data_IF_659808370288
#
_entry.id   IF_659808370288
#
_cell.length_a   1.000
_cell.length_b   1.000
_cell.length_c   1.000
_cell.angle_alpha   90.00
_cell.angle_beta   90.00
_cell.angle_gamma   90.00
#
_symmetry.space_group_name_H-M   'P 1'
#
loop_
_entity.id
_entity.type
_entity.pdbx_description
1 polymer ?
#
# COMPACT_ATOMS: atom_id res chain seq x y z
N UNK A 1 10.02 -1.73 -6.90
CA UNK A 1 9.51 -1.78 -6.27
C UNK A 1 8.33 -2.49 -5.40
N UNK A 2 8.38 -2.82 -4.40
CA UNK A 2 6.71 -4.02 -4.10
C UNK A 2 5.87 -3.76 -4.79
N UNK A 3 5.15 -2.21 -4.28
CA UNK A 3 4.15 -1.31 -4.74
C UNK A 3 3.68 -1.49 -6.38
N UNK A 4 4.87 -1.24 -7.05
CA UNK A 4 4.54 -1.77 -8.15
C UNK A 4 4.46 -2.80 -9.15
N UNK A 5 4.58 -3.57 -8.14
CA UNK A 5 4.47 -5.39 -8.32
C UNK A 5 2.66 -5.62 -8.64
N UNK A 6 2.58 -4.46 -6.98
CA UNK A 6 0.89 -4.86 -6.87
C UNK A 6 0.31 -3.89 -7.85
N UNK A 7 0.41 -2.96 -8.15
CA UNK A 7 -0.14 -2.11 -8.99
C UNK A 7 -0.42 -2.86 -10.14
N UNK A 8 0.77 -3.75 -10.82
CA UNK A 8 0.93 -4.42 -11.93
C UNK A 8 -0.18 -5.41 -11.85
N UNK A 9 -0.04 -6.25 -10.92
CA UNK A 9 -0.91 -7.38 -10.48
C UNK A 9 -2.59 -7.20 -10.49
N UNK A 10 -2.63 -5.61 -10.12
CA UNK A 10 -4.09 -5.38 -10.02
C UNK A 10 -4.67 -4.45 -11.24
N UNK A 11 -3.75 -4.29 -12.15
CA UNK A 11 -4.02 -3.12 -13.17
C UNK A 11 -3.70 -1.73 -12.88
N UNK A 12 -4.35 -1.25 -11.71
CA UNK A 12 -4.02 0.29 -11.08
C UNK A 12 -4.11 0.56 -9.60
N UNK A 13 -3.73 -0.73 -8.59
CA UNK A 13 -3.39 -0.75 -7.43
C UNK A 13 -4.51 -1.35 -6.75
N UNK A 14 -4.90 -1.23 -5.55
CA UNK A 14 -5.34 -1.88 -4.59
C UNK A 14 -6.65 -1.26 -4.12
N UNK A 15 -7.94 -1.73 -3.96
CA UNK A 15 -8.94 -0.62 -3.58
C UNK A 15 -8.27 -0.11 -1.64
N UNK A 16 -8.03 -1.21 -0.98
CA UNK A 16 -7.43 -0.64 0.22
C UNK A 16 -6.01 -1.86 0.35
N UNK A 17 -5.44 -1.38 1.38
CA UNK A 17 -3.73 -2.03 1.46
C UNK A 17 -3.90 -1.54 3.22
N UNK A 18 -3.09 -2.56 3.90
CA UNK A 18 -2.79 -2.75 5.30
C UNK A 18 -1.48 -2.58 5.79
N UNK A 19 -0.67 -1.46 6.23
CA UNK A 19 0.37 -2.14 7.21
C UNK A 19 0.42 -2.06 8.16
N UNK A 20 0.76 -3.66 8.85
CA UNK A 20 0.72 -3.89 10.21
C UNK A 20 1.97 -4.66 10.63
N UNK A 21 3.23 -4.40 10.16
CA UNK A 21 4.57 -4.54 10.82
C UNK A 21 4.86 -3.60 11.49
N UNK A 22 4.62 -2.36 11.01
CA UNK A 22 5.24 -0.88 11.58
C UNK A 22 6.57 -0.85 11.38
N UNK A 23 6.61 -0.85 9.35
CA UNK A 23 8.33 -0.34 9.27
C UNK A 23 7.61 1.09 8.25
N UNK A 24 8.43 2.11 8.41
CA UNK A 24 8.25 3.36 7.61
C UNK A 24 8.44 2.86 6.24
N UNK A 25 9.35 1.82 5.73
CA UNK A 25 9.76 1.64 4.48
C UNK A 25 8.39 0.91 3.89
N UNK A 26 7.41 0.00 4.72
CA UNK A 26 6.52 -0.49 4.60
C UNK A 26 5.20 0.23 4.56
N UNK A 27 5.25 1.12 5.07
CA UNK A 27 4.22 1.88 5.01
C UNK A 27 3.90 2.87 3.97
N UNK A 28 5.03 3.40 3.50
CA UNK A 28 5.63 4.19 1.63
C UNK A 28 4.87 2.94 1.12
N UNK A 29 5.19 1.81 0.87
CA UNK A 29 5.07 1.05 -0.35
C UNK A 29 3.25 0.85 0.28
N UNK A 30 3.06 0.57 1.04
CA UNK A 30 1.46 0.31 1.24
C UNK A 30 0.40 1.15 0.58
N UNK A 31 1.23 2.85 1.32
CA UNK A 31 0.02 4.18 0.53
C UNK A 31 0.09 3.65 -1.21
N UNK A 32 1.20 3.79 -1.60
CA UNK A 32 1.90 3.92 -2.99
C UNK A 32 0.79 2.81 -4.08
N UNK A 33 1.01 1.49 -3.33
CA UNK A 33 0.37 0.57 -3.84
C UNK A 33 -1.23 0.59 -4.27
N UNK A 34 -1.80 1.81 -3.37
CA UNK A 34 -3.54 2.26 -3.60
C UNK A 34 -3.99 2.97 -4.56
N UNK A 35 -4.96 2.67 -5.31
CA UNK A 35 -5.87 3.26 -5.98
C UNK A 35 -5.41 4.63 -6.10
N UNK A 36 -5.05 5.49 -7.11
CA UNK A 36 -4.62 6.87 -7.11
C UNK A 36 -5.82 7.71 -6.15
N UNK A 37 -7.35 7.53 -7.11
CA UNK A 37 -7.94 8.28 -6.80
C UNK A 37 -9.01 7.75 -5.52
N UNK A 38 -9.40 6.31 -5.21
CA UNK A 38 -10.48 5.96 -4.02
C UNK A 38 -9.72 5.41 -3.59
N UNK A 39 -8.15 4.35 -3.75
CA UNK A 39 -7.90 3.92 -2.88
C UNK A 39 -7.94 4.43 -1.24
N UNK A 40 -7.73 3.27 -0.21
CA UNK A 40 -7.17 3.56 1.61
C UNK A 40 -6.06 2.52 1.55
N UNK A 41 -5.46 3.58 1.98
CA UNK A 41 -4.79 2.51 3.20
C UNK A 41 -4.51 3.15 4.54
N UNK A 42 -4.77 2.11 5.50
CA UNK A 42 -4.50 1.61 6.77
C UNK A 42 -3.35 1.23 7.22
N UNK A 43 -2.60 1.98 8.48
CA UNK A 43 -1.32 1.89 9.26
C UNK A 43 -2.13 1.20 10.35
N UNK A 44 -1.33 0.25 10.65
CA UNK A 44 -2.12 -0.46 12.40
C UNK A 44 -0.70 -0.55 13.06
N UNK A 45 0.98 -0.86 11.93
CA UNK A 45 1.83 -1.21 12.73
C UNK A 45 2.51 -0.01 13.74
N UNK A 46 2.79 -0.13 14.70
CA UNK A 46 3.73 0.52 15.34
C UNK A 46 4.81 0.79 14.95
N UNK A 47 5.37 2.09 14.86
CA UNK A 47 7.31 2.12 14.73
C UNK A 47 8.16 1.64 15.55
#
# INVERSE_FOLDING_TARGET
PIHEVLIEMTGHGVDYSFEVIGRTETMIAALACCQYNYGVSVIVGVP
#
